data_IF_724893011851
#
_entry.id   IF_724893011851
#
_cell.length_a   1.000
_cell.length_b   1.000
_cell.length_c   1.000
_cell.angle_alpha   90.00
_cell.angle_beta   90.00
_cell.angle_gamma   90.00
#
_symmetry.space_group_name_H-M   'P 1'
#
loop_
_entity.id
_entity.type
_entity.pdbx_description
1 polymer ?
#
# COMPACT_ATOMS: atom_id res chain seq x y z
N UNK A 1 6.00 -14.23 8.46
CA UNK A 1 6.90 -14.74 7.21
C UNK A 1 5.66 -14.78 6.24
N UNK A 2 5.71 -13.97 4.93
CA UNK A 2 4.74 -13.92 4.01
C UNK A 2 4.72 -15.06 2.57
N UNK A 3 4.15 -15.89 2.57
CA UNK A 3 4.22 -16.46 1.79
C UNK A 3 3.17 -16.35 0.44
N UNK A 4 2.64 -15.39 0.15
CA UNK A 4 1.33 -14.90 -0.69
C UNK A 4 2.26 -14.73 -2.16
N UNK A 5 3.65 -14.29 -2.21
CA UNK A 5 4.14 -14.47 -3.19
C UNK A 5 4.28 -16.08 -3.95
N UNK A 6 4.28 -16.72 -3.10
CA UNK A 6 4.80 -18.44 -3.95
C UNK A 6 3.74 -19.15 -3.46
N UNK A 7 2.25 -18.41 -3.04
CA UNK A 7 1.53 -19.50 -2.92
C UNK A 7 0.49 -18.90 -3.81
N UNK A 8 0.01 -17.79 -4.34
CA UNK A 8 -0.51 -17.13 -5.01
C UNK A 8 -0.91 -17.17 -6.24
N UNK A 9 -2.00 -17.44 -7.10
CA UNK A 9 -1.64 -17.88 -9.06
C UNK A 9 -2.15 -15.98 -9.24
N UNK A 10 -0.67 -15.65 -9.17
CA UNK A 10 -0.13 -14.19 -9.73
C UNK A 10 -0.70 -14.07 -11.38
N UNK A 11 -1.31 -12.97 -11.87
CA UNK A 11 -1.27 -12.42 -13.28
C UNK A 11 -0.02 -12.82 -13.51
N UNK A 12 0.36 -13.33 -14.95
CA UNK A 12 1.42 -12.32 -16.08
C UNK A 12 1.98 -11.31 -15.58
N UNK A 13 3.61 -11.32 -15.34
CA UNK A 13 3.69 -9.68 -15.86
C UNK A 13 3.43 -8.63 -14.13
N UNK A 14 2.88 -9.50 -12.94
CA UNK A 14 2.96 -8.78 -11.63
C UNK A 14 4.63 -8.70 -10.99
N UNK A 15 4.45 -7.88 -10.77
CA UNK A 15 5.60 -7.18 -9.86
C UNK A 15 4.52 -7.10 -8.78
N UNK A 16 6.15 -7.78 -7.42
CA UNK A 16 5.48 -8.16 -5.96
C UNK A 16 7.06 -7.37 -5.63
N UNK A 17 6.55 -6.20 -4.45
CA UNK A 17 7.18 -5.93 -3.29
C UNK A 17 7.14 -6.49 -2.00
N UNK A 18 8.53 -6.65 -1.37
CA UNK A 18 8.30 -7.39 -0.16
C UNK A 18 9.02 -6.05 0.67
N UNK A 19 8.15 -4.96 1.28
CA UNK A 19 8.74 -3.89 2.53
C UNK A 19 9.11 -4.80 3.96
N UNK A 20 10.09 -5.26 4.32
CA UNK A 20 10.30 -6.46 5.37
C UNK A 20 11.53 -6.02 5.77
N UNK A 21 12.00 -5.89 7.72
CA UNK A 21 13.49 -5.93 8.02
C UNK A 21 14.24 -6.97 6.84
N UNK A 22 15.43 -6.72 6.33
CA UNK A 22 16.22 -7.84 5.74
C UNK A 22 16.53 -8.53 6.62
N UNK A 23 16.63 -8.62 7.95
CA UNK A 23 16.93 -10.28 8.70
C UNK A 23 16.40 -11.60 8.96
N UNK A 24 14.97 -10.96 8.93
CA UNK A 24 13.42 -11.48 8.92
C UNK A 24 13.30 -12.13 7.10
N UNK A 25 13.70 -11.23 6.18
CA UNK A 25 13.72 -11.51 4.77
C UNK A 25 14.29 -12.52 4.51
N UNK A 26 15.96 -12.12 4.71
CA UNK A 26 17.14 -13.24 4.27
C UNK A 26 16.40 -15.16 4.85
N UNK A 27 16.67 -14.62 6.38
CA UNK A 27 15.86 -16.03 6.91
C UNK A 27 14.76 -16.48 6.85
N UNK A 28 13.65 -16.07 6.04
CA UNK A 28 12.42 -16.39 5.43
C UNK A 28 12.75 -17.07 3.94
N UNK A 29 13.05 -16.15 3.19
CA UNK A 29 13.66 -17.15 1.79
C UNK A 29 14.34 -18.12 1.90
N UNK A 30 15.37 -18.39 2.62
CA UNK A 30 16.24 -19.00 3.11
C UNK A 30 15.54 -20.64 2.79
N UNK A 31 14.56 -20.23 4.25
CA UNK A 31 13.86 -21.89 4.07
C UNK A 31 12.80 -21.91 2.83
N UNK A 32 12.19 -21.03 2.56
CA UNK A 32 11.71 -21.65 1.50
C UNK A 32 11.94 -21.68 0.13
N UNK A 33 13.37 -21.61 -0.29
CA UNK A 33 14.58 -21.90 -1.43
C UNK A 33 14.35 -23.22 -0.89
N UNK A 34 14.80 -23.62 0.53
CA UNK A 34 15.25 -24.98 0.83
C UNK A 34 14.03 -25.82 0.51
N UNK A 35 12.93 -25.50 0.26
CA UNK A 35 11.55 -26.58 0.36
C UNK A 35 11.41 -26.55 -1.10
N UNK A 36 11.85 -25.84 -2.13
CA UNK A 36 12.06 -25.60 -3.73
C UNK A 36 10.95 -25.01 -4.18
N UNK A 37 9.94 -23.97 -3.34
CA UNK A 37 9.03 -23.19 -3.72
C UNK A 37 9.88 -21.93 -4.25
N UNK A 38 8.48 -21.90 -5.51
CA UNK A 38 9.56 -20.82 -6.26
C UNK A 38 8.45 -19.66 -6.52
N UNK A 39 8.35 -19.10 -6.80
CA UNK A 39 7.59 -17.65 -7.90
C UNK A 39 7.18 -17.95 -9.29
N UNK A 40 5.91 -17.70 -9.54
CA UNK A 40 6.38 -17.84 -11.29
C UNK A 40 6.89 -17.11 -11.98
N UNK A 41 7.29 -17.66 -12.53
CA UNK A 41 8.40 -17.14 -13.83
C UNK A 41 7.94 -15.95 -14.56
N UNK A 42 6.62 -15.44 -14.66
CA UNK A 42 5.94 -14.36 -15.36
C UNK A 42 6.08 -13.34 -14.27
N UNK A 43 6.64 -13.33 -13.51
CA UNK A 43 5.97 -12.65 -11.99
C UNK A 43 7.74 -11.99 -11.81
N UNK A 44 7.74 -11.09 -11.13
CA UNK A 44 9.10 -10.28 -10.68
C UNK A 44 8.78 -10.33 -9.31
N UNK A 45 10.29 -10.16 -8.59
CA UNK A 45 9.73 -9.98 -6.78
C UNK A 45 11.24 -9.56 -6.10
N UNK A 46 11.02 -8.46 -5.65
CA UNK A 46 11.98 -7.33 -5.22
C UNK A 46 11.80 -7.21 -3.65
N UNK A 47 12.87 -7.56 -2.83
CA UNK A 47 12.83 -7.58 -1.79
C UNK A 47 13.46 -5.97 -1.28
N UNK A 48 12.78 -5.21 -0.33
CA UNK A 48 12.87 -3.64 -0.09
C UNK A 48 13.44 -3.50 1.54
N UNK A 49 14.39 -3.46 1.79
CA UNK A 49 14.58 -3.38 3.34
C UNK A 49 13.75 -2.53 4.19
N UNK A 50 13.16 -2.61 4.90
CA UNK A 50 12.34 -1.23 5.82
C UNK A 50 12.49 -0.16 6.28
N UNK A 51 14.13 -0.81 7.17
CA UNK A 51 15.34 0.34 7.50
C UNK A 51 15.45 1.44 6.74
N UNK A 52 15.13 1.33 5.40
CA UNK A 52 16.02 2.45 4.47
C UNK A 52 15.21 3.54 4.53
N UNK A 53 15.94 4.74 4.07
CA UNK A 53 15.83 6.14 4.51
C UNK A 53 14.68 6.28 3.42
N UNK A 54 14.80 5.96 2.00
CA UNK A 54 14.25 6.56 0.63
C UNK A 54 13.58 5.10 0.10
N UNK A 55 12.51 4.60 0.40
CA UNK A 55 11.91 3.60 0.03
C UNK A 55 10.96 4.13 -1.26
N UNK A 56 10.83 5.21 -1.79
CA UNK A 56 10.04 6.12 -2.73
C UNK A 56 11.21 5.68 -3.51
N UNK A 57 12.16 5.59 -3.40
CA UNK A 57 13.46 6.22 -4.87
C UNK A 57 13.54 4.86 -5.04
N UNK A 58 14.08 4.24 -4.30
CA UNK A 58 14.00 2.60 -4.25
C UNK A 58 12.82 1.79 -5.17
N UNK A 59 11.86 1.65 -4.54
CA UNK A 59 11.11 1.10 -5.52
C UNK A 59 10.60 1.59 -6.85
N UNK A 60 10.70 3.07 -7.23
CA UNK A 60 10.86 3.52 -8.22
C UNK A 60 12.38 2.90 -9.37
N UNK A 61 13.46 3.19 -8.58
CA UNK A 61 14.44 2.34 -9.34
C UNK A 61 14.08 0.63 -9.71
N UNK A 62 13.36 0.14 -9.08
CA UNK A 62 12.82 -1.32 -9.30
C UNK A 62 11.12 -1.70 -10.21
N UNK A 63 11.35 -0.33 -10.73
CA UNK A 63 10.45 -0.19 -11.32
C UNK A 63 8.60 0.23 -11.20
N UNK A 64 8.64 0.01 -9.84
CA UNK A 64 7.64 0.72 -9.45
C UNK A 64 7.42 2.22 -9.93
N UNK A 65 6.02 2.33 -10.57
CA UNK A 65 5.07 3.20 -11.36
C UNK A 65 3.77 3.82 -10.31
N UNK A 66 3.80 4.67 -9.92
CA UNK A 66 2.83 5.60 -9.69
C UNK A 66 1.69 5.93 -10.09
N UNK A 67 1.86 6.01 -11.63
CA UNK A 67 0.71 5.85 -12.88
C UNK A 67 0.52 4.65 -12.95
N UNK A 68 0.71 3.59 -12.22
CA UNK A 68 -0.10 2.10 -12.90
C UNK A 68 -1.00 1.16 -11.56
N UNK A 69 -1.99 0.55 -11.96
CA UNK A 69 -2.94 0.05 -10.52
C UNK A 69 -1.87 -0.96 -9.54
N UNK A 70 -2.21 -0.57 -8.48
CA UNK A 70 -0.97 -1.23 -7.28
C UNK A 70 -2.33 -1.73 -6.23
N UNK A 71 -1.66 -2.74 -5.83
CA UNK A 71 -2.76 -3.27 -4.27
C UNK A 71 -1.52 -3.35 -3.32
N UNK A 72 -2.07 -2.46 -2.25
CA UNK A 72 -0.73 -2.72 -1.35
C UNK A 72 -1.71 -3.39 0.48
N UNK A 73 -0.51 -4.60 0.77
CA UNK A 73 -1.07 -5.00 2.07
C UNK A 73 0.10 -4.87 3.40
N UNK A 74 -0.97 -4.43 3.79
CA UNK A 74 -0.21 -4.16 5.45
C UNK A 74 -0.71 -5.33 6.64
N UNK A 75 0.33 -5.65 7.05
CA UNK A 75 0.30 -7.07 7.73
C UNK A 75 1.21 -7.20 9.10
N UNK A 76 1.36 -7.50 10.05
CA UNK A 76 2.34 -7.93 10.88
C UNK A 76 3.61 -6.85 11.26
N UNK A 77 3.31 -5.67 10.82
CA UNK A 77 4.38 -4.93 11.35
C UNK A 77 3.96 -3.65 12.57
N UNK A 78 4.77 -4.04 12.87
CA UNK A 78 5.13 -3.03 14.47
C UNK A 78 4.88 -1.73 14.26
N UNK A 79 3.92 -1.32 15.14
CA UNK A 79 3.33 -0.19 15.03
C UNK A 79 3.60 0.52 16.68
N UNK A 80 4.87 0.94 16.51
CA UNK A 80 4.76 1.97 17.71
C UNK A 80 3.94 2.98 18.52
N UNK A 81 3.51 3.91 17.61
CA UNK A 81 2.42 5.08 17.64
C UNK A 81 1.67 5.12 16.26
N UNK A 82 0.82 6.15 16.41
CA UNK A 82 0.30 7.05 15.14
C UNK A 82 1.31 7.27 14.53
N UNK A 83 2.42 7.90 14.97
CA UNK A 83 3.04 8.88 13.73
C UNK A 83 3.70 8.03 13.04
N UNK A 84 4.72 6.55 13.31
CA UNK A 84 4.68 5.79 12.57
C UNK A 84 3.94 5.35 11.46
N UNK A 85 2.74 4.96 11.32
CA UNK A 85 1.46 4.76 10.91
C UNK A 85 1.26 6.15 9.87
N UNK A 86 1.12 6.82 10.48
CA UNK A 86 1.01 7.95 9.15
C UNK A 86 1.66 8.50 8.07
N UNK A 87 3.29 8.18 8.78
CA UNK A 87 4.46 8.08 7.65
C UNK A 87 4.31 7.02 7.01
N UNK A 88 3.92 5.57 7.11
CA UNK A 88 3.39 4.74 6.25
C UNK A 88 2.04 5.39 5.10
N UNK A 89 0.74 5.56 5.83
CA UNK A 89 -0.35 6.40 5.11
C UNK A 89 0.26 7.51 3.71
N UNK A 90 1.68 8.22 4.43
CA UNK A 90 1.83 9.28 3.13
C UNK A 90 2.76 8.40 2.38
N UNK A 91 3.75 7.88 2.51
CA UNK A 91 4.33 6.71 1.52
C UNK A 91 3.21 6.40 0.44
N UNK A 92 2.16 5.51 1.10
CA UNK A 92 1.61 5.02 0.18
C UNK A 92 0.34 5.89 -0.63
N UNK A 93 -0.08 6.89 -0.04
CA UNK A 93 -0.47 8.07 -0.95
C UNK A 93 0.00 8.70 -1.53
N UNK A 94 1.62 8.56 -1.68
CA UNK A 94 2.68 9.31 -2.74
C UNK A 94 2.33 8.45 -3.25
N UNK A 95 2.82 7.21 -3.60
CA UNK A 95 2.94 6.52 -4.87
C UNK A 95 1.53 5.66 -4.95
N UNK A 96 0.69 5.24 -4.53
CA UNK A 96 -0.34 4.69 -5.31
C UNK A 96 -1.50 5.47 -6.20
N UNK A 97 -1.34 5.53 -7.26
CA UNK A 97 -2.44 6.02 -7.84
C UNK A 97 -3.92 6.26 -7.52
N UNK A 98 -4.75 7.16 -7.87
CA UNK A 98 -5.83 7.54 -7.74
C UNK A 98 -6.91 5.55 -8.03
N UNK A 99 -7.72 5.29 -7.09
CA UNK A 99 -8.59 3.71 -7.29
C UNK A 99 -7.37 2.80 -6.89
N UNK A 100 -6.51 2.98 -6.50
CA UNK A 100 -5.93 1.51 -5.70
C UNK A 100 -5.96 1.70 -4.23
N UNK A 101 -5.91 -0.03 -3.81
CA UNK A 101 -6.35 -0.51 -2.83
C UNK A 101 -4.95 -0.53 -2.10
N UNK A 102 -5.36 -0.43 -0.46
CA UNK A 102 -4.87 -0.35 0.48
C UNK A 102 -5.64 -1.26 1.71
N UNK A 103 -4.81 -1.82 1.90
CA UNK A 103 -5.62 -3.01 3.23
C UNK A 103 -5.05 -3.69 3.86
N UNK A 104 -5.43 -4.15 5.61
CA UNK A 104 -4.81 -4.47 6.18
C UNK A 104 -5.21 -4.27 7.50
N UNK A 105 -4.36 -4.75 8.66
CA UNK A 105 -4.69 -4.50 10.15
C UNK A 105 -3.74 -3.88 10.91
N UNK A 106 -4.48 -2.76 11.88
CA UNK A 106 -3.88 -1.81 12.92
C UNK A 106 -4.50 -2.39 14.12
N UNK A 107 -3.41 -2.39 15.22
CA UNK A 107 -3.58 -2.34 16.56
C UNK A 107 -4.76 -2.10 17.47
N UNK A 108 -5.89 -2.25 17.60
CA UNK A 108 -7.42 -1.51 18.35
C UNK A 108 -6.61 -0.70 19.26
N UNK A 109 -5.60 -0.77 20.61
CA UNK A 109 -4.90 0.22 20.97
C UNK A 109 -4.52 1.71 20.90
N UNK A 110 -4.34 1.65 19.23
CA UNK A 110 -3.94 2.89 18.49
C UNK A 110 -5.10 3.76 19.07
N UNK A 111 -6.15 4.02 18.33
CA UNK A 111 -7.73 3.94 18.13
C UNK A 111 -7.85 4.09 19.87
N UNK A 112 -7.65 3.39 20.77
CA UNK A 112 -7.95 4.13 22.10
C UNK A 112 -7.18 5.14 22.81
N UNK A 113 -5.52 5.35 22.22
CA UNK A 113 -4.50 5.99 22.91
C UNK A 113 -5.07 7.42 22.44
N UNK A 114 -6.03 7.56 21.38
CA UNK A 114 -5.85 9.14 20.97
C UNK A 114 -6.94 9.94 22.18
N UNK A 115 -7.77 8.97 22.86
CA UNK A 115 -8.79 9.78 23.81
C UNK A 115 -9.57 10.39 23.73
N UNK A 116 -10.74 9.37 23.17
CA UNK A 116 -12.72 9.60 23.80
C UNK A 116 -13.10 9.89 22.03
N UNK A 117 -12.87 9.11 20.75
CA UNK A 117 -13.56 9.01 19.97
C UNK A 117 -14.65 8.30 20.02
N UNK A 118 -15.88 8.51 20.56
CA UNK A 118 -17.14 7.73 20.43
C UNK A 118 -17.17 6.54 19.73
N UNK A 119 -16.48 6.64 18.47
CA UNK A 119 -16.57 5.21 18.06
C UNK A 119 -15.09 5.45 17.14
N UNK A 120 -14.89 4.06 16.88
CA UNK A 120 -13.00 3.81 16.03
C UNK A 120 -13.67 3.85 14.74
N UNK A 121 -14.87 3.85 14.38
CA UNK A 121 -14.84 4.28 12.64
C UNK A 121 -14.89 5.70 12.52
N UNK A 122 -15.30 6.37 13.40
CA UNK A 122 -15.22 8.06 13.26
C UNK A 122 -13.63 8.64 13.27
N UNK A 123 -12.92 7.70 14.13
CA UNK A 123 -11.48 8.59 13.94
C UNK A 123 -10.71 7.31 12.68
N UNK A 124 -10.88 6.46 12.53
CA UNK A 124 -9.91 5.63 10.94
C UNK A 124 -10.62 6.73 10.27
N UNK A 125 -12.09 6.96 10.03
CA UNK A 125 -12.16 8.00 8.99
C UNK A 125 -11.71 9.32 8.56
N UNK A 126 -11.72 9.76 9.33
CA UNK A 126 -11.03 10.70 9.68
C UNK A 126 -9.11 10.46 9.23
N UNK A 127 -8.82 9.64 10.17
CA UNK A 127 -7.35 9.77 9.47
C UNK A 127 -6.93 8.94 8.45
N UNK A 128 -7.32 7.79 7.80
CA UNK A 128 -7.50 7.95 6.18
C UNK A 128 -7.45 8.62 5.22
N UNK A 129 -8.77 9.98 5.56
CA UNK A 129 -9.21 10.80 4.87
C UNK A 129 -8.36 12.14 4.74
N UNK A 130 -7.55 12.13 6.02
CA UNK A 130 -6.30 12.77 6.05
C UNK A 130 -5.18 13.02 5.14
N UNK A 131 -4.88 11.14 4.41
CA UNK A 131 -4.29 11.02 3.96
C UNK A 131 -4.72 10.80 2.17
N UNK A 132 -6.05 11.14 1.96
CA UNK A 132 -6.54 11.05 0.84
C UNK A 132 -7.06 9.97 0.75
N UNK A 133 -7.40 8.93 1.59
CA UNK A 133 -8.27 7.44 1.60
C UNK A 133 -9.48 7.61 2.16
N UNK A 134 -10.35 6.75 1.44
CA UNK A 134 -11.62 6.02 1.96
C UNK A 134 -11.62 4.93 2.22
N UNK A 135 -12.24 4.94 3.88
CA UNK A 135 -11.57 3.83 4.21
C UNK A 135 -13.21 2.95 4.62
N UNK A 136 -13.25 1.81 4.88
CA UNK A 136 -14.21 0.81 5.42
C UNK A 136 -13.64 -0.29 6.14
N UNK A 137 -14.14 -0.43 7.34
CA UNK A 137 -13.68 -1.06 8.22
C UNK A 137 -14.41 -2.48 8.01
N UNK A 138 -13.63 -3.89 8.32
CA UNK A 138 -14.47 -5.24 7.82
C UNK A 138 -14.26 -5.86 10.12
N UNK A 139 -15.61 -6.12 10.08
CA UNK A 139 -15.56 -7.12 11.02
C UNK A 139 -15.28 -8.20 10.48
N UNK A 140 -14.42 -8.92 11.83
CA UNK A 140 -14.01 -9.98 11.77
C UNK A 140 -15.06 -10.95 11.61
N UNK A 141 -16.05 -10.92 12.61
CA UNK A 141 -16.69 -11.66 12.50
C UNK A 141 -17.71 -12.35 11.67
N UNK A 142 -18.20 -11.11 10.73
CA UNK A 142 -18.89 -11.39 9.85
C UNK A 142 -17.88 -12.23 8.29
N UNK A 143 -16.75 -11.81 8.47
CA UNK A 143 -15.98 -12.74 7.45
C UNK A 143 -15.65 -13.66 8.10
N UNK A 144 -15.74 -14.18 9.49
CA UNK A 144 -15.53 -15.84 9.80
C UNK A 144 -16.96 -16.21 9.55
N UNK A 145 -18.27 -15.58 9.35
CA UNK A 145 -19.23 -16.12 9.45
C UNK A 145 -19.72 -16.87 8.11
N UNK A 146 -19.16 -15.70 6.73
CA UNK A 146 -19.21 -15.67 5.37
C UNK A 146 -18.27 -16.93 5.16
N UNK A 147 -17.11 -17.44 6.11
CA UNK A 147 -16.34 -18.56 5.86
C UNK A 147 -16.63 -20.00 6.53
N UNK A 148 -17.81 -19.46 7.43
CA UNK A 148 -18.31 -21.15 8.27
C UNK A 148 -17.44 -21.61 8.97
N UNK A 149 -16.69 -20.52 9.52
CA UNK A 149 -15.52 -20.60 10.58
C UNK A 149 -16.17 -20.09 12.08
N UNK A 150 -15.68 -20.81 12.65
CA UNK A 150 -16.44 -20.39 14.69
C UNK A 150 -15.70 -19.01 14.57
N UNK A 151 -16.23 -18.12 15.30
CA UNK A 151 -15.49 -16.60 15.84
C UNK A 151 -14.52 -17.03 17.24
N UNK A 152 -13.58 -17.56 16.50
CA UNK A 152 -12.29 -16.93 18.38
C UNK A 152 -12.21 -15.11 18.54
N UNK A 153 -13.06 -14.82 18.13
CA UNK A 153 -12.72 -12.94 18.21
C UNK A 153 -11.88 -12.69 19.70
N UNK A 154 -12.46 -13.45 20.56
CA UNK A 154 -12.05 -13.30 21.95
C UNK A 154 -10.36 -12.98 21.99
N UNK A 155 -9.57 -13.55 21.08
CA UNK A 155 -8.31 -13.23 21.09
C UNK A 155 -7.48 -12.18 20.11
N UNK A 156 -8.02 -11.43 19.02
CA UNK A 156 -8.05 -11.34 18.13
C UNK A 156 -8.42 -9.39 18.30
N UNK A 157 -7.14 -8.94 19.00
CA UNK A 157 -7.28 -7.09 18.72
C UNK A 157 -7.41 -6.28 18.15
N UNK A 158 -7.30 -6.81 16.95
CA UNK A 158 -6.55 -5.82 15.56
C UNK A 158 -8.15 -5.41 14.63
N UNK A 159 -8.22 -3.96 14.15
CA UNK A 159 -8.78 -3.65 13.10
C UNK A 159 -8.95 -3.77 11.55
N UNK A 160 -9.32 -4.88 11.61
CA UNK A 160 -9.30 -4.90 9.34
C UNK A 160 -9.99 -3.63 9.02
N UNK A 161 -9.28 -3.45 7.81
CA UNK A 161 -9.82 -2.06 7.15
C UNK A 161 -9.57 -2.42 5.21
N UNK A 162 -9.82 -1.75 4.58
CA UNK A 162 -9.82 -1.62 3.02
C UNK A 162 -10.05 -0.53 3.24
N UNK A 163 -9.05 0.25 2.04
CA UNK A 163 -9.22 1.87 1.49
C UNK A 163 -8.86 1.69 0.15
N UNK A 164 -9.59 2.56 -0.21
CA UNK A 164 -9.48 3.28 -1.88
C UNK A 164 -9.01 4.57 -1.81
N UNK A 165 -7.79 4.56 -2.40
CA UNK A 165 -6.62 6.26 -2.49
C UNK A 165 -7.73 7.23 -3.58
N UNK A 166 -7.98 7.71 -2.98
CA UNK A 166 -8.98 9.07 -3.90
C UNK A 166 -7.76 10.47 -4.49
N UNK A 167 -6.63 10.24 -3.87
CA UNK A 167 -5.77 11.45 -5.01
C UNK A 167 -4.75 10.87 -5.64
N UNK A 168 -4.14 11.93 -6.94
CA UNK A 168 -3.68 11.17 -8.03
C UNK A 168 -2.33 11.07 -6.94
N UNK A 169 -1.32 9.90 -7.26
CA UNK A 169 -0.09 9.69 -6.99
C UNK A 169 1.13 11.21 -7.59
N UNK A 170 1.90 11.08 -6.89
CA UNK A 170 3.44 12.21 -7.45
C UNK A 170 4.04 11.90 -9.09
N UNK A 171 3.51 10.55 -9.39
CA UNK A 171 4.20 10.14 -10.42
C UNK A 171 2.70 10.61 -11.56
N UNK A 172 1.54 10.73 -11.46
CA UNK A 172 0.70 11.04 -11.42
C UNK A 172 0.41 12.79 -12.27
N UNK A 173 0.69 13.29 -10.87
CA UNK A 173 0.95 14.74 -11.01
C UNK A 173 2.39 15.43 -12.05
N UNK A 174 3.42 14.76 -11.58
CA UNK A 174 4.26 14.88 -12.47
C UNK A 174 4.52 14.64 -14.13
N UNK A 175 3.78 13.63 -14.23
CA UNK A 175 3.39 13.65 -15.82
C UNK A 175 2.26 14.62 -15.76
N UNK A 176 1.23 14.85 -15.02
CA UNK A 176 0.43 15.80 -15.86
C UNK A 176 1.37 17.62 -15.91
N UNK A 177 2.01 17.45 -14.79
CA UNK A 177 3.13 18.63 -15.01
C UNK A 177 3.92 19.22 -16.03
N UNK A 178 4.37 18.19 -16.50
CA UNK A 178 5.49 18.07 -17.45
C UNK A 178 4.42 18.49 -18.95
N UNK A 179 3.18 17.51 -19.24
CA UNK A 179 1.90 17.93 -19.92
C UNK A 179 1.91 19.15 -20.07
N UNK A 180 1.54 19.78 -19.11
CA UNK A 180 1.12 21.52 -18.87
C UNK A 180 1.96 22.12 -19.71
N UNK A 181 3.36 21.75 -19.06
CA UNK A 181 4.29 23.29 -19.47
C UNK A 181 4.26 22.61 -20.81
N UNK A 182 4.53 21.81 -21.49
CA UNK A 182 4.85 21.17 -22.65
C UNK A 182 3.45 22.32 -23.98
N UNK A 183 2.61 22.34 -23.66
CA UNK A 183 1.23 22.81 -23.81
C UNK A 183 1.43 24.36 -23.87
N UNK A 184 2.08 24.75 -22.92
CA UNK A 184 2.49 26.36 -22.63
C UNK A 184 3.46 26.54 -23.58
N UNK A 185 4.31 25.53 -23.59
CA UNK A 185 5.25 26.28 -24.21
C UNK A 185 5.56 25.77 -25.92
N UNK A 186 4.61 25.05 -26.62
CA UNK A 186 4.11 24.66 -27.68
C UNK A 186 2.65 26.00 -28.09
N UNK A 187 2.25 26.31 -27.29
CA UNK A 187 0.90 27.39 -27.52
C UNK A 187 1.42 28.75 -28.06
N UNK A 188 2.96 29.05 -28.24
CA UNK A 188 3.11 30.57 -28.74
C UNK A 188 3.61 30.55 -30.03
N UNK A 189 3.68 29.31 -30.52
CA UNK A 189 4.81 29.36 -32.04
C UNK A 189 3.56 29.18 -33.39
N UNK A 190 2.28 29.50 -33.57
CA UNK A 190 1.75 29.64 -35.65
C UNK A 190 0.93 31.25 -34.94
N UNK A 191 1.62 31.85 -35.20
CA UNK A 191 1.07 33.43 -35.27
C UNK A 191 1.44 33.55 -37.58
N UNK A 192 0.12 32.88 -37.78
CA UNK A 192 0.31 33.00 -39.20
C UNK A 192 0.81 34.56 -39.80
N UNK A 193 1.74 34.18 -40.43
CA UNK A 193 2.12 35.55 -41.23
C UNK A 193 1.05 35.22 -42.64
N UNK A 194 -0.03 36.61 -42.85
CA UNK A 194 -0.12 35.92 -44.05
C UNK A 194 -0.23 36.65 -45.00
N UNK A 195 0.05 36.21 -46.25
CA UNK A 195 0.64 36.23 -47.64
C UNK A 195 -0.05 37.14 -48.39
#
# INVERSE_FOLDING_TARGET
MDTRPYRCNWPVSTIIFDLSPETIFGKSTQKVKDIGAKIPRSCLFYHIPSETFDIQQILRSKGFNGARPSLWAFQGLPIMNLANFKEILEVVSNLAMKGCLFLGELPAWLAEAEGGVKSTTRWMEKLFMSHGFNVDIIAFDEIAGNLGAESTADDYNNILFVAEHLRYSDDQMETWRREFQRIEEEGDEEGFEEL
#
